data_IF_772030825832
#
_entry.id   IF_772030825832
#
_cell.length_a   1.000
_cell.length_b   1.000
_cell.length_c   1.000
_cell.angle_alpha   90.00
_cell.angle_beta   90.00
_cell.angle_gamma   90.00
#
_symmetry.space_group_name_H-M   'P 1'
#
loop_
_entity.id
_entity.type
_entity.pdbx_description
1 polymer ?
#
# COMPACT_ATOMS: atom_id res chain seq x y z
N UNK A 1 14.65 17.10 23.10
CA UNK A 1 13.64 17.01 22.87
C UNK A 1 13.77 15.81 22.11
N UNK A 2 12.84 15.28 21.52
CA UNK A 2 12.42 13.88 20.56
C UNK A 2 11.63 14.38 20.01
N UNK A 3 11.94 14.27 18.73
CA UNK A 3 10.95 13.92 17.26
C UNK A 3 10.32 12.78 16.99
N UNK A 4 9.04 12.93 16.51
CA UNK A 4 8.16 12.01 16.40
C UNK A 4 6.94 12.11 15.02
N UNK A 5 6.70 11.09 14.01
CA UNK A 5 6.19 11.47 13.08
C UNK A 5 5.05 10.36 13.31
N UNK A 6 3.66 10.44 13.21
CA UNK A 6 2.76 9.72 13.54
C UNK A 6 2.07 8.93 12.31
N UNK A 7 2.70 9.63 11.21
CA UNK A 7 2.63 8.73 9.68
C UNK A 7 2.86 9.71 8.37
N UNK A 8 3.12 9.22 7.80
CA UNK A 8 3.33 9.66 6.08
C UNK A 8 3.05 9.15 4.78
N UNK A 9 3.35 10.22 4.18
CA UNK A 9 2.44 10.12 2.33
C UNK A 9 3.09 9.14 1.73
N UNK A 10 2.04 8.26 1.45
CA UNK A 10 2.71 7.17 0.67
C UNK A 10 2.56 6.76 -0.79
N UNK A 11 2.23 7.88 -1.82
CA UNK A 11 2.16 8.07 -2.93
C UNK A 11 3.20 8.25 -3.84
N UNK A 12 4.28 8.90 -3.09
CA UNK A 12 5.83 9.34 -3.56
C UNK A 12 5.46 10.86 -3.75
N UNK A 13 6.51 11.23 -4.61
CA UNK A 13 6.82 12.49 -4.32
C UNK A 13 6.12 12.82 -5.94
N UNK A 14 6.21 12.00 -6.93
CA UNK A 14 5.95 12.36 -8.10
C UNK A 14 4.12 11.17 -8.47
N UNK A 15 3.77 10.85 -7.30
CA UNK A 15 2.99 9.82 -7.10
C UNK A 15 3.43 8.49 -8.00
N UNK A 16 3.84 8.37 -7.91
CA UNK A 16 4.44 6.65 -8.62
C UNK A 16 4.29 5.17 -8.06
N UNK A 17 2.80 5.34 -6.61
CA UNK A 17 2.50 3.90 -6.47
C UNK A 17 1.19 4.54 -6.89
N UNK A 18 0.38 5.51 -7.52
CA UNK A 18 -0.50 5.15 -8.08
C UNK A 18 -0.43 4.87 -9.64
N UNK A 19 0.50 5.20 -10.70
CA UNK A 19 0.52 5.01 -11.56
C UNK A 19 1.26 3.43 -11.41
N UNK A 20 1.94 2.78 -10.81
CA UNK A 20 2.45 1.68 -10.23
C UNK A 20 1.15 0.99 -10.22
N UNK A 21 0.28 1.30 -9.29
CA UNK A 21 -1.34 0.23 -8.97
C UNK A 21 -2.26 0.22 -10.23
N UNK A 22 -2.38 1.67 -10.82
CA UNK A 22 -3.03 1.74 -12.17
C UNK A 22 -2.14 0.41 -13.35
N UNK A 23 -0.78 0.45 -13.58
CA UNK A 23 -0.05 0.13 -14.03
C UNK A 23 -0.46 -1.64 -13.74
N UNK A 24 -0.76 -2.35 -12.51
CA UNK A 24 -0.89 -3.23 -12.35
C UNK A 24 -1.95 -4.12 -12.49
N UNK A 25 -3.23 -2.93 -12.32
CA UNK A 25 -4.32 -3.53 -12.38
C UNK A 25 -4.83 -3.57 -14.05
N UNK A 26 -4.01 -2.53 -14.53
CA UNK A 26 -5.03 -2.71 -16.22
C UNK A 26 -4.03 -4.52 -16.87
N UNK A 27 -3.13 -4.90 -16.05
CA UNK A 27 -2.17 -5.74 -16.23
C UNK A 27 -0.72 -5.71 -16.88
N UNK A 28 -0.08 -4.38 -16.81
CA UNK A 28 0.60 -3.84 -17.96
C UNK A 28 1.78 -4.03 -17.13
N UNK A 29 1.82 -4.31 -15.37
CA UNK A 29 2.64 -4.84 -14.94
C UNK A 29 2.77 -6.04 -13.77
N UNK A 30 3.92 -6.63 -13.43
CA UNK A 30 3.79 -7.87 -13.03
C UNK A 30 3.75 -7.26 -10.70
N UNK A 31 2.68 -8.60 -10.19
CA UNK A 31 2.84 -8.30 -8.92
C UNK A 31 4.11 -7.55 -8.29
N UNK A 32 5.50 -8.47 -8.79
CA UNK A 32 7.28 -8.25 -8.68
C UNK A 32 7.32 -6.27 -9.11
N UNK A 33 6.74 -6.24 -9.60
CA UNK A 33 6.55 -5.04 -10.22
C UNK A 33 6.65 -3.60 -9.42
N UNK A 34 5.41 -3.72 -9.07
CA UNK A 34 4.54 -2.99 -7.90
C UNK A 34 5.25 -3.39 -6.52
N UNK A 35 5.79 -4.47 -6.09
CA UNK A 35 6.03 -4.25 -4.42
C UNK A 35 7.47 -4.15 -4.90
N UNK A 36 8.55 -4.31 -5.97
CA UNK A 36 9.69 -3.25 -6.18
C UNK A 36 9.03 -1.72 -5.85
N UNK A 37 8.21 -1.29 -6.48
CA UNK A 37 8.22 0.40 -6.77
C UNK A 37 7.96 0.77 -5.28
N UNK A 38 6.55 0.23 -4.25
CA UNK A 38 6.59 0.31 -3.07
C UNK A 38 7.78 -0.06 -1.95
N UNK A 39 8.45 -1.07 -2.18
CA UNK A 39 9.87 -1.18 -1.34
C UNK A 39 10.72 -0.32 -1.73
N UNK A 40 10.75 0.72 -2.86
CA UNK A 40 11.84 1.73 -3.10
C UNK A 40 11.37 3.06 -2.19
N UNK A 41 9.93 3.07 -2.34
CA UNK A 41 9.56 4.47 -1.88
C UNK A 41 9.70 4.01 -0.48
N UNK A 42 9.36 3.12 0.49
CA UNK A 42 9.22 2.42 1.97
C UNK A 42 10.66 3.18 2.13
N UNK A 43 11.68 2.60 1.56
CA UNK A 43 13.32 2.86 1.76
C UNK A 43 13.63 4.09 1.42
N UNK A 44 13.05 5.11 0.49
CA UNK A 44 13.50 6.44 0.52
C UNK A 44 12.96 7.45 1.47
N UNK A 45 11.48 7.05 1.94
CA UNK A 45 10.86 7.56 3.23
C UNK A 45 11.77 7.64 4.23
N UNK A 46 11.97 6.24 4.82
CA UNK A 46 13.03 6.47 6.09
C UNK A 46 14.11 6.82 6.06
N UNK A 47 14.99 6.84 4.56
CA UNK A 47 16.67 7.08 4.86
C UNK A 47 16.10 8.99 4.70
N UNK A 48 14.97 9.42 4.13
CA UNK A 48 14.76 10.93 4.32
C UNK A 48 14.14 11.33 5.79
N UNK A 49 13.41 10.59 6.61
CA UNK A 49 13.23 10.41 8.34
C UNK A 49 14.63 10.26 9.11
N UNK A 50 15.20 9.98 8.94
CA UNK A 50 16.55 9.28 8.80
C UNK A 50 17.60 10.52 8.72
N UNK A 51 17.56 10.84 8.00
CA UNK A 51 18.73 11.77 7.56
C UNK A 51 18.48 13.23 8.02
N UNK A 52 16.60 13.19 8.32
CA UNK A 52 16.32 14.37 8.70
C UNK A 52 16.32 14.29 10.41
N UNK A 53 16.89 13.43 11.13
CA UNK A 53 17.20 13.28 12.66
C UNK A 53 15.85 13.39 13.08
N UNK A 54 14.97 12.28 12.31
CA UNK A 54 13.84 12.03 13.49
C UNK A 54 14.08 10.72 14.26
N UNK A 55 14.28 10.54 15.54
CA UNK A 55 14.46 9.71 16.56
C UNK A 55 13.12 8.75 16.76
N UNK A 56 12.13 8.71 16.43
CA UNK A 56 10.95 7.82 16.40
C UNK A 56 10.31 7.69 14.77
N UNK A 57 10.53 7.47 14.37
CA UNK A 57 10.13 6.64 12.58
C UNK A 57 9.30 5.67 12.16
N UNK A 58 7.58 6.12 12.10
CA UNK A 58 7.24 4.99 11.94
C UNK A 58 7.37 3.89 10.69
N UNK A 59 6.45 2.83 11.19
CA UNK A 59 6.63 1.57 10.49
C UNK A 59 4.75 1.61 9.71
N UNK A 60 4.59 0.58 8.96
CA UNK A 60 3.06 0.23 8.68
C UNK A 60 2.62 1.38 8.37
N UNK A 61 3.06 2.59 8.20
CA UNK A 61 2.17 3.59 7.68
C UNK A 61 1.97 3.75 6.48
N UNK A 62 2.82 2.87 5.53
CA UNK A 62 2.64 2.54 3.99
C UNK A 62 1.37 1.62 4.15
N UNK A 63 0.58 1.98 2.78
CA UNK A 63 -0.89 1.00 2.47
C UNK A 63 -0.53 1.21 0.79
N UNK A 64 -1.13 0.02 0.69
CA UNK A 64 -1.42 -0.14 -1.40
C UNK A 64 -2.90 0.42 -1.56
N UNK A 65 -3.24 0.37 -0.74
CA UNK A 65 -4.97 0.94 -0.88
C UNK A 65 -5.21 1.92 0.61
N UNK A 66 -5.68 1.24 1.41
CA UNK A 66 -5.92 1.97 3.08
C UNK A 66 -5.69 0.87 4.10
N UNK A 67 -5.10 1.57 5.28
CA UNK A 67 -4.86 1.32 6.85
C UNK A 67 -5.75 0.47 7.25
N UNK A 68 -7.32 0.89 7.10
CA UNK A 68 -8.13 -0.17 7.51
C UNK A 68 -8.43 -1.26 6.86
N UNK A 69 -8.14 -1.67 5.38
CA UNK A 69 -8.52 -2.31 4.55
C UNK A 69 -7.07 -3.29 5.44
N UNK A 70 -5.81 -2.72 5.41
CA UNK A 70 -4.51 -3.19 5.55
C UNK A 70 -4.97 -4.18 6.95
N UNK A 71 -5.65 -3.68 7.71
CA UNK A 71 -6.24 -3.99 8.98
C UNK A 71 -7.30 -5.49 8.91
N UNK A 72 -7.99 -5.00 8.08
CA UNK A 72 -8.99 -5.75 8.05
C UNK A 72 -8.48 -7.51 7.41
N UNK A 73 -7.37 -7.15 6.54
CA UNK A 73 -6.46 -7.82 5.99
C UNK A 73 -5.57 -8.73 7.19
N UNK A 74 -5.43 -7.90 8.08
CA UNK A 74 -4.07 -8.66 9.23
C UNK A 74 -5.16 -9.86 10.16
N UNK A 75 -6.25 -9.15 10.22
CA UNK A 75 -7.33 -9.77 11.68
C UNK A 75 -8.52 -11.14 10.55
N UNK A 76 -7.64 -11.44 9.16
CA UNK A 76 -8.94 -12.06 8.31
C UNK A 76 -9.52 -11.78 8.19
N UNK A 77 -10.65 -10.62 8.77
CA UNK A 77 -12.21 -10.14 8.37
C UNK A 77 -12.37 -9.95 7.08
N UNK A 78 -12.16 -10.81 6.11
CA UNK A 78 -12.94 -10.64 5.07
C UNK A 78 -14.20 -11.10 5.00
N UNK A 79 -15.15 -10.44 4.39
CA UNK A 79 -16.82 -10.53 3.93
C UNK A 79 -16.65 -12.17 3.22
N UNK A 80 -17.56 -12.84 3.26
CA UNK A 80 -17.26 -14.31 3.07
C UNK A 80 -17.58 -14.22 1.11
N UNK A 81 -18.52 -13.29 0.59
CA UNK A 81 -18.45 -13.17 -0.64
C UNK A 81 -17.25 -12.87 -1.57
N UNK A 82 -16.18 -12.48 -0.90
CA UNK A 82 -14.75 -12.70 -1.68
C UNK A 82 -14.35 -14.10 -1.40
N UNK A 83 -15.22 -14.84 -0.98
CA UNK A 83 -14.66 -16.67 -0.93
C UNK A 83 -13.26 -17.02 -0.79
N UNK A 84 -12.52 -16.04 0.47
CA UNK A 84 -11.10 -16.01 0.74
C UNK A 84 -11.59 -17.41 1.23
N UNK A 85 -10.32 -18.33 1.22
CA UNK A 85 -10.18 -19.91 1.35
C UNK A 85 -9.25 -19.98 2.27
N UNK A 86 -9.13 -19.12 3.54
CA UNK A 86 -8.02 -18.95 4.44
C UNK A 86 -6.71 -18.84 4.65
N UNK A 87 -5.56 -18.70 5.13
CA UNK A 87 -4.53 -18.76 4.52
C UNK A 87 -3.73 -17.03 4.71
N UNK A 88 -2.52 -16.71 3.95
CA UNK A 88 -2.27 -15.79 3.53
C UNK A 88 -3.00 -14.65 2.60
N UNK A 89 -3.39 -13.51 2.95
CA UNK A 89 -4.28 -12.54 2.83
C UNK A 89 -3.14 -11.51 2.06
N UNK A 90 -2.88 -12.09 0.86
CA UNK A 90 -2.20 -11.39 -0.62
C UNK A 90 -2.49 -10.07 -0.86
N UNK A 91 -1.53 -9.09 -1.42
CA UNK A 91 -2.16 -8.20 -1.79
C UNK A 91 -2.96 -8.27 -3.55
N UNK A 92 -2.24 -9.14 -3.95
CA UNK A 92 -2.89 -9.31 -5.00
C UNK A 92 -3.82 -10.47 -5.13
N UNK A 93 -4.79 -11.31 -3.65
CA UNK A 93 -5.68 -11.85 -3.98
C UNK A 93 -6.81 -11.13 -3.41
N UNK A 94 -6.46 -9.89 -3.40
CA UNK A 94 -8.13 -9.46 -3.10
C UNK A 94 -8.70 -8.94 -4.34
N UNK A 95 -9.96 -8.91 -4.82
CA UNK A 95 -10.70 -8.79 -5.92
C UNK A 95 -10.75 -7.88 -6.21
N UNK A 96 -9.91 -7.34 -6.70
CA UNK A 96 -9.08 -5.29 -6.66
C UNK A 96 -10.39 -5.32 -8.20
N UNK A 97 -10.28 -6.15 -9.03
CA UNK A 97 -11.10 -6.48 -10.54
C UNK A 97 -12.24 -6.52 -10.76
N UNK A 98 -13.18 -6.96 -9.61
CA UNK A 98 -14.79 -7.34 -9.99
C UNK A 98 -14.88 -6.08 -9.60
N UNK A 99 -15.27 -5.33 -8.41
CA UNK A 99 -16.19 -4.38 -7.89
C UNK A 99 -16.28 -3.11 -8.40
N UNK A 100 -14.46 -2.56 -8.74
CA UNK A 100 -14.56 -0.69 -8.55
C UNK A 100 -13.58 -0.63 -10.14
N UNK A 101 -14.62 -0.46 -10.84
CA UNK A 101 -13.54 0.51 -12.06
C UNK A 101 -13.14 1.97 -11.76
N UNK A 102 -12.15 1.63 -12.65
CA UNK A 102 -11.38 3.35 -12.17
C UNK A 102 -11.39 4.33 -12.67
N UNK A 103 -12.76 4.31 -12.71
CA UNK A 103 -14.09 5.83 -13.11
C UNK A 103 -14.75 6.14 -11.30
N UNK A 104 -14.73 5.06 -10.63
CA UNK A 104 -15.07 5.64 -8.98
C UNK A 104 -14.05 5.72 -7.95
N UNK A 105 -12.58 5.42 -8.08
CA UNK A 105 -11.29 5.55 -7.80
C UNK A 105 -10.75 7.13 -7.32
N UNK A 106 -11.37 8.12 -8.42
CA UNK A 106 -10.79 9.53 -8.55
C UNK A 106 -11.99 10.82 -8.50
N UNK A 107 -13.19 10.27 -8.32
CA UNK A 107 -14.28 11.78 -8.00
C UNK A 107 -14.32 12.19 -6.76
#
# INVERSE_FOLDING_TARGET
>A
MTSHIAGYPRMGPKIELKFALESFWDGKSSAEDLKKVAADLRSSIWKQMGDAGIKYIPSNTFSYYDQVLDTTAMLGAVPSRYNCSGGEIAFDRFPWQEEMPLSLLWR
#
